data_IF_547797382226
#
_entry.id   IF_547797382226
#
_cell.length_a   1.000
_cell.length_b   1.000
_cell.length_c   1.000
_cell.angle_alpha   90.00
_cell.angle_beta   90.00
_cell.angle_gamma   90.00
#
_symmetry.space_group_name_H-M   'P 1'
#
loop_
_entity.id
_entity.type
_entity.pdbx_description
1 polymer ?
#
# COMPACT_ATOMS: atom_id res chain seq x y z
N UNK A 1 4.40 16.82 -24.31
CA UNK A 1 6.34 16.32 -23.81
C UNK A 1 6.64 17.21 -23.03
N UNK A 2 7.19 18.86 -23.95
CA UNK A 2 7.98 19.59 -22.91
C UNK A 2 7.15 20.42 -21.70
N UNK A 3 5.86 20.58 -22.09
CA UNK A 3 5.28 21.01 -20.85
C UNK A 3 4.95 20.24 -19.86
N UNK A 4 4.45 18.75 -19.57
CA UNK A 4 4.86 17.67 -18.95
C UNK A 4 6.09 17.15 -18.09
N UNK A 5 6.99 17.52 -19.24
CA UNK A 5 8.32 17.63 -18.59
C UNK A 5 8.62 18.72 -17.72
N UNK A 6 8.17 19.63 -18.19
CA UNK A 6 8.66 21.23 -17.28
C UNK A 6 7.95 21.26 -15.91
N UNK A 7 6.69 20.24 -16.00
CA UNK A 7 5.74 20.68 -15.04
C UNK A 7 5.71 19.58 -13.43
N UNK A 8 6.07 18.44 -14.36
CA UNK A 8 5.90 16.89 -13.17
C UNK A 8 6.96 15.95 -13.38
N UNK A 9 8.28 16.21 -14.48
CA UNK A 9 9.26 15.36 -15.07
C UNK A 9 10.66 16.37 -15.06
N UNK A 10 11.45 15.47 -15.65
CA UNK A 10 13.21 15.91 -15.33
C UNK A 10 13.12 17.39 -15.81
N UNK A 11 12.44 18.28 -16.56
CA UNK A 11 12.61 19.70 -16.64
C UNK A 11 12.18 20.65 -15.13
N UNK A 12 11.01 19.91 -14.62
CA UNK A 12 10.64 20.52 -13.25
C UNK A 12 11.97 20.90 -12.53
N UNK A 13 12.68 19.93 -12.14
CA UNK A 13 13.99 19.22 -11.33
C UNK A 13 14.85 20.29 -12.14
N UNK A 14 15.00 20.97 -12.77
CA UNK A 14 15.76 21.61 -13.53
C UNK A 14 16.90 23.02 -12.12
N UNK A 15 16.55 22.66 -11.39
CA UNK A 15 17.47 23.70 -9.75
C UNK A 15 18.46 22.71 -9.37
N UNK A 16 18.35 21.43 -9.75
CA UNK A 16 19.22 19.60 -9.34
C UNK A 16 20.15 20.47 -9.28
N UNK A 17 21.29 19.22 -9.36
CA UNK A 17 22.95 19.13 -9.97
C UNK A 17 22.65 18.53 -11.20
N UNK A 18 22.95 18.96 -12.23
CA UNK A 18 23.25 18.24 -13.78
C UNK A 18 23.89 17.12 -13.77
N UNK A 19 23.49 16.27 -14.61
CA UNK A 19 24.64 14.92 -14.60
C UNK A 19 24.26 14.30 -16.39
N UNK A 20 25.41 13.56 -16.70
CA UNK A 20 25.06 12.94 -17.94
C UNK A 20 26.13 10.99 -17.38
N UNK A 21 25.75 10.33 -16.53
CA UNK A 21 25.55 9.57 -15.74
C UNK A 21 25.18 9.38 -14.35
N UNK A 22 24.55 8.02 -13.96
CA UNK A 22 24.41 8.07 -12.35
C UNK A 22 25.83 8.24 -11.70
N UNK A 23 27.29 7.90 -12.06
CA UNK A 23 28.20 8.41 -11.28
C UNK A 23 28.14 9.98 -10.51
N UNK A 24 27.45 10.86 -11.70
CA UNK A 24 27.57 12.45 -11.37
C UNK A 24 26.59 12.69 -9.58
N UNK A 25 25.90 11.62 -9.65
CA UNK A 25 24.66 11.68 -8.32
C UNK A 25 25.06 10.82 -7.71
N UNK A 26 26.13 9.92 -7.64
CA UNK A 26 26.89 9.39 -6.87
C UNK A 26 26.94 9.56 -5.36
N UNK A 27 27.69 11.43 -5.38
CA UNK A 27 27.47 12.11 -4.10
C UNK A 27 26.44 12.71 -3.57
N UNK A 28 24.99 12.11 -3.72
CA UNK A 28 23.93 12.62 -3.39
C UNK A 28 23.61 11.18 -1.99
N UNK A 29 22.39 11.44 -0.99
CA UNK A 29 22.28 10.81 0.10
C UNK A 29 20.98 10.77 -0.10
N UNK A 30 20.28 11.36 -1.03
CA UNK A 30 18.59 11.50 -1.19
C UNK A 30 18.22 10.11 -1.90
N UNK A 31 18.67 9.18 -3.10
CA UNK A 31 18.04 8.36 -3.89
C UNK A 31 18.12 9.06 -4.97
N UNK A 32 18.90 10.29 -5.49
CA UNK A 32 19.19 10.65 -6.56
C UNK A 32 19.89 9.73 -8.02
N UNK A 33 19.02 9.21 -8.98
CA UNK A 33 19.41 9.09 -10.04
C UNK A 33 19.64 10.00 -11.27
N UNK A 34 20.67 9.74 -12.54
CA UNK A 34 20.60 10.63 -13.16
C UNK A 34 19.42 10.69 -14.14
N UNK A 35 18.42 11.64 -14.45
CA UNK A 35 17.21 11.57 -15.29
C UNK A 35 17.95 11.85 -16.67
N UNK A 36 17.39 11.58 -17.52
CA UNK A 36 18.24 12.61 -18.95
C UNK A 36 16.52 12.05 -19.84
N UNK A 37 15.97 13.24 -20.54
CA UNK A 37 15.40 12.88 -21.43
C UNK A 37 15.09 11.70 -22.74
N UNK A 38 14.19 11.58 -23.40
CA UNK A 38 14.31 10.77 -24.82
C UNK A 38 15.27 12.51 -25.48
N UNK A 39 16.13 11.90 -26.44
CA UNK A 39 16.62 13.07 -27.02
C UNK A 39 17.67 13.75 -26.18
N UNK A 40 17.75 13.70 -25.19
CA UNK A 40 18.73 14.58 -24.48
C UNK A 40 20.38 14.42 -24.19
N UNK A 41 21.40 15.07 -24.22
CA UNK A 41 22.87 14.32 -24.14
C UNK A 41 23.09 14.33 -22.15
N UNK A 42 22.53 14.95 -21.36
CA UNK A 42 22.41 15.25 -19.45
C UNK A 42 20.77 15.88 -19.38
N UNK A 43 20.75 15.68 -18.04
CA UNK A 43 19.74 15.96 -17.12
C UNK A 43 19.88 16.36 -15.78
N UNK A 44 19.59 15.56 -15.00
CA UNK A 44 19.89 15.93 -13.46
C UNK A 44 19.66 14.78 -12.31
N UNK A 45 20.44 15.01 -11.89
CA UNK A 45 20.12 14.31 -10.28
C UNK A 45 18.71 14.17 -9.75
N UNK A 46 17.88 13.46 -9.60
CA UNK A 46 16.51 13.42 -9.13
C UNK A 46 16.26 11.92 -8.34
N UNK A 47 15.75 12.36 -7.04
CA UNK A 47 15.35 10.92 -6.16
C UNK A 47 13.92 9.86 -7.19
N UNK A 48 14.25 9.08 -7.32
CA UNK A 48 13.77 7.65 -7.92
C UNK A 48 12.39 7.89 -7.19
N UNK A 49 11.83 8.30 -6.25
CA UNK A 49 11.06 8.30 -5.47
C UNK A 49 9.85 9.52 -5.93
N UNK A 50 10.39 10.49 -6.29
CA UNK A 50 9.35 11.42 -7.06
C UNK A 50 8.97 11.11 -7.96
N UNK A 51 6.91 11.78 -7.97
CA UNK A 51 6.25 11.38 -8.62
C UNK A 51 4.95 11.76 -8.39
N UNK A 52 3.46 11.20 -9.25
CA UNK A 52 2.56 11.74 -9.10
C UNK A 52 1.76 10.29 -8.10
N UNK A 53 2.45 9.83 -6.74
CA UNK A 53 1.42 8.70 -6.04
C UNK A 53 0.29 9.29 -6.17
N UNK A 54 0.11 10.94 -5.38
CA UNK A 54 -1.13 11.21 -4.70
C UNK A 54 -2.29 11.23 -5.87
N UNK A 55 -1.50 11.47 -6.51
CA UNK A 55 -2.82 11.54 -7.83
C UNK A 55 -3.16 10.12 -8.54
N UNK A 56 -2.63 8.95 -8.58
CA UNK A 56 -2.64 7.94 -9.15
C UNK A 56 -3.19 7.67 -7.89
N UNK A 57 -3.28 7.25 -6.45
CA UNK A 57 -4.13 6.89 -5.74
C UNK A 57 -5.67 7.31 -5.77
N UNK A 58 -5.75 8.67 -6.01
CA UNK A 58 -7.06 9.30 -5.97
C UNK A 58 -8.13 8.18 -7.11
N UNK A 59 -6.63 8.61 -8.34
CA UNK A 59 -7.41 8.34 -9.69
C UNK A 59 -8.21 7.05 -9.89
N UNK A 60 -7.55 5.71 -8.75
CA UNK A 60 -7.77 4.63 -8.30
C UNK A 60 -8.88 4.24 -7.76
N UNK A 61 -9.09 5.18 -6.78
CA UNK A 61 -10.09 5.31 -6.02
C UNK A 61 -11.69 5.61 -6.50
N UNK A 62 -11.49 6.75 -7.55
CA UNK A 62 -12.78 7.52 -7.91
C UNK A 62 -13.09 7.05 -9.80
N UNK A 63 -11.96 6.50 -10.32
CA UNK A 63 -12.30 6.30 -12.15
C UNK A 63 -12.44 4.62 -11.92
N UNK A 64 -13.34 4.12 -13.13
CA UNK A 64 -13.51 3.13 -13.12
C UNK A 64 -12.69 2.78 -13.72
N UNK A 65 -11.60 1.55 -13.64
CA UNK A 65 -10.47 1.21 -14.07
C UNK A 65 -10.47 1.01 -15.99
N UNK A 66 -9.73 1.46 -16.66
CA UNK A 66 -10.17 1.03 -18.33
C UNK A 66 -9.52 -0.19 -18.50
N UNK A 67 -10.10 -0.84 -19.07
CA UNK A 67 -9.80 -2.41 -19.35
C UNK A 67 -9.46 -2.89 -20.76
N UNK A 68 -10.32 -2.07 -22.10
CA UNK A 68 -9.63 -2.28 -23.47
C UNK A 68 -9.01 -1.25 -23.95
N UNK A 69 -7.81 -1.23 -25.11
CA UNK A 69 -7.54 0.23 -26.19
C UNK A 69 -8.85 0.34 -26.73
N UNK A 70 -8.79 1.83 -26.69
CA UNK A 70 -8.96 2.66 -27.71
C UNK A 70 -8.60 3.64 -28.94
N UNK A 71 -9.23 4.00 -29.90
CA UNK A 71 -8.54 4.20 -30.99
C UNK A 71 -9.74 5.62 -30.98
N UNK A 72 -8.67 6.56 -31.29
CA UNK A 72 -9.09 7.94 -31.59
C UNK A 72 -8.42 8.30 -32.20
N UNK A 73 -8.62 9.44 -33.03
CA UNK A 73 -8.46 9.88 -34.67
C UNK A 73 -6.79 9.22 -35.06
N UNK A 74 -7.06 7.97 -35.02
CA UNK A 74 -6.01 7.28 -35.57
C UNK A 74 -4.62 6.71 -34.43
N UNK A 75 -5.00 7.24 -33.11
CA UNK A 75 -4.14 7.04 -32.27
C UNK A 75 -4.95 5.88 -31.86
N UNK A 76 -4.17 4.70 -31.00
CA UNK A 76 -4.69 3.64 -30.57
C UNK A 76 -4.23 3.76 -28.52
N UNK A 77 -5.25 4.27 -27.77
CA UNK A 77 -4.44 4.30 -26.41
C UNK A 77 -4.52 2.99 -26.15
N UNK A 78 -3.62 2.32 -24.90
CA UNK A 78 -4.21 1.29 -24.13
C UNK A 78 -4.16 1.98 -22.79
N UNK A 79 -5.12 0.69 -22.16
CA UNK A 79 -5.65 0.80 -20.72
C UNK A 79 -4.21 1.80 -20.00
N UNK A 80 -3.42 1.21 -20.01
CA UNK A 80 -2.16 1.85 -19.48
C UNK A 80 -1.42 3.34 -19.73
N UNK A 81 -1.76 4.02 -20.97
CA UNK A 81 -2.08 5.06 -21.31
C UNK A 81 -2.62 5.97 -20.90
N UNK A 82 -4.30 5.40 -20.84
CA UNK A 82 -5.35 5.91 -20.03
C UNK A 82 -4.93 6.19 -18.45
N UNK A 83 -4.22 5.02 -17.73
CA UNK A 83 -4.18 5.17 -16.59
C UNK A 83 -3.15 6.81 -16.44
N UNK A 84 -1.98 6.25 -17.56
CA UNK A 84 -1.17 7.53 -17.27
C UNK A 84 -1.32 9.04 -17.29
N UNK A 85 -2.54 9.42 -18.40
CA UNK A 85 -3.26 10.35 -18.46
C UNK A 85 -4.51 10.87 -17.17
N UNK A 86 -5.16 10.32 -16.86
CA UNK A 86 -6.27 10.11 -15.38
C UNK A 86 -5.29 10.17 -14.79
N UNK A 87 -3.85 9.64 -14.26
CA UNK A 87 -3.25 10.60 -13.20
C UNK A 87 -2.58 11.59 -13.34
N UNK A 88 -2.47 12.00 -14.74
CA UNK A 88 -1.42 13.16 -14.57
C UNK A 88 -2.73 14.46 -15.15
N UNK A 89 -3.86 14.12 -15.29
CA UNK A 89 -4.89 15.01 -14.82
C UNK A 89 -5.49 15.46 -12.78
N UNK A 90 -5.30 14.33 -12.49
CA UNK A 90 -5.56 14.24 -11.08
C UNK A 90 -4.62 15.49 -10.08
N UNK A 91 -3.54 15.42 -10.21
CA UNK A 91 -2.18 16.47 -10.20
C UNK A 91 -2.81 17.52 -11.03
N UNK A 92 -2.72 17.81 -11.91
CA UNK A 92 -3.15 19.70 -12.63
C UNK A 92 -4.76 19.86 -12.15
N UNK A 93 -5.31 19.38 -11.77
CA UNK A 93 -6.89 19.42 -11.31
C UNK A 93 -7.09 20.10 -9.89
N UNK A 94 -6.06 20.14 -8.93
CA UNK A 94 -6.64 20.96 -7.72
C UNK A 94 -7.47 20.02 -6.96
N UNK A 95 -8.05 18.91 -7.09
CA UNK A 95 -8.72 18.55 -6.12
C UNK A 95 -8.95 18.64 -5.04
N UNK A 96 -10.35 18.56 -4.33
CA UNK A 96 -10.47 19.13 -2.63
C UNK A 96 -10.78 18.09 -1.75
N UNK A 97 -9.99 18.19 -0.85
CA UNK A 97 -9.80 16.68 -0.13
C UNK A 97 -10.22 16.33 1.22
N UNK A 98 -10.44 15.44 1.88
CA UNK A 98 -10.35 15.82 3.65
C UNK A 98 -9.27 14.78 3.34
N UNK A 99 -8.25 15.72 4.82
CA UNK A 99 -6.83 14.88 5.21
C UNK A 99 -6.61 15.22 6.50
N UNK A 100 -6.29 13.86 7.41
CA UNK A 100 -6.05 14.02 8.52
C UNK A 100 -5.10 13.08 9.19
N UNK A 101 -4.46 12.97 10.33
CA UNK A 101 -3.04 13.17 10.18
C UNK A 101 -2.20 13.93 9.97
N UNK A 102 -0.88 14.46 10.80
CA UNK A 102 -0.08 15.01 10.86
C UNK A 102 0.96 15.05 10.77
N UNK A 103 1.43 14.70 9.44
CA UNK A 103 2.61 14.21 8.52
C UNK A 103 3.68 14.68 8.82
N UNK A 104 4.59 13.16 9.87
CA UNK A 104 5.78 13.50 9.81
C UNK A 104 7.12 13.83 8.75
N UNK A 105 7.77 14.53 8.76
CA UNK A 105 8.45 15.02 7.69
C UNK A 105 10.02 14.50 7.62
N UNK A 106 10.25 13.54 8.44
CA UNK A 106 11.97 13.33 9.03
C UNK A 106 12.10 14.31 9.65
N UNK A 107 13.52 13.56 10.44
CA UNK A 107 14.16 14.76 11.37
C UNK A 107 14.61 13.53 12.28
N UNK A 108 15.42 14.18 13.38
CA UNK A 108 15.54 13.64 14.59
C UNK A 108 14.41 13.60 15.51
N UNK A 109 14.47 11.73 15.93
CA UNK A 109 13.30 12.00 16.84
C UNK A 109 14.05 11.30 18.02
N UNK A 110 13.42 10.55 19.43
CA UNK A 110 13.82 9.75 20.42
C UNK A 110 12.26 9.37 20.73
N UNK A 111 12.60 8.04 20.91
CA UNK A 111 11.64 7.13 21.91
C UNK A 111 11.54 7.34 23.75
N UNK A 112 10.11 7.42 23.87
CA UNK A 112 10.31 6.85 25.86
C UNK A 112 10.93 5.42 26.09
N UNK A 113 11.16 4.75 27.20
CA UNK A 113 11.12 3.73 28.06
C UNK A 113 10.46 2.73 27.22
N UNK A 114 9.08 2.99 26.59
CA UNK A 114 8.17 1.91 26.36
C UNK A 114 8.06 1.60 24.68
N UNK A 115 8.86 3.02 24.11
CA UNK A 115 9.20 2.60 22.45
C UNK A 115 8.29 3.98 21.77
N UNK A 116 7.49 4.51 22.83
CA UNK A 116 6.77 5.42 22.74
C UNK A 116 7.48 7.01 21.97
N UNK A 117 6.77 7.24 20.73
CA UNK A 117 7.74 8.61 20.00
C UNK A 117 7.79 9.93 20.70
N UNK A 118 8.68 10.71 20.66
CA UNK A 118 8.31 11.86 21.58
C UNK A 118 8.16 12.79 20.68
N UNK A 119 7.49 13.33 19.22
CA UNK A 119 7.11 13.52 18.46
C UNK A 119 5.80 13.44 17.69
N UNK A 120 4.85 14.30 18.42
CA UNK A 120 3.55 14.36 18.08
C UNK A 120 3.07 14.25 16.38
N UNK A 121 4.18 14.46 15.67
CA UNK A 121 3.40 14.25 14.09
C UNK A 121 4.21 12.67 13.83
N UNK A 122 5.06 12.29 14.55
CA UNK A 122 5.25 10.86 14.01
C UNK A 122 4.29 9.92 15.00
N UNK A 123 3.78 10.40 16.09
CA UNK A 123 2.64 9.41 16.89
C UNK A 123 1.20 9.66 16.53
N UNK A 124 1.27 10.48 14.87
CA UNK A 124 -0.06 10.38 14.20
C UNK A 124 0.26 10.34 13.16
N UNK A 125 -0.83 8.54 12.34
CA UNK A 125 -2.14 8.57 12.96
C UNK A 125 -2.33 7.83 14.15
N UNK A 126 -3.27 8.90 15.22
CA UNK A 126 -3.60 7.65 16.72
C UNK A 126 -4.61 6.51 16.09
N UNK A 127 -3.80 5.38 16.58
CA UNK A 127 -4.56 4.02 16.00
C UNK A 127 -5.99 3.88 16.10
N UNK A 128 -6.94 5.15 17.63
CA UNK A 128 -8.32 4.52 17.71
C UNK A 128 -8.88 5.46 16.35
N UNK A 129 -8.07 6.72 15.87
CA UNK A 129 -8.79 7.42 14.59
C UNK A 129 -8.43 6.28 13.28
N UNK A 130 -7.64 5.90 13.17
CA UNK A 130 -6.84 5.02 12.02
C UNK A 130 -8.45 3.59 12.03
N UNK A 131 -8.74 2.82 13.18
CA UNK A 131 -9.32 1.92 13.45
C UNK A 131 -11.21 2.58 12.77
N UNK A 132 -11.34 3.75 13.65
CA UNK A 132 -12.60 4.12 13.36
C UNK A 132 -12.64 4.68 11.82
N UNK A 133 -11.77 5.64 11.29
CA UNK A 133 -11.91 5.64 10.03
C UNK A 133 -11.86 4.57 9.11
N UNK A 134 -10.85 3.52 8.81
CA UNK A 134 -11.00 2.47 8.65
C UNK A 134 -12.25 1.63 8.32
N UNK A 135 -12.68 0.98 9.93
CA UNK A 135 -13.68 0.38 9.70
C UNK A 135 -15.40 1.03 9.21
N UNK A 136 -15.63 2.40 9.16
CA UNK A 136 -16.22 3.22 8.81
C UNK A 136 -16.54 2.93 7.59
N UNK A 137 -15.59 4.21 6.58
CA UNK A 137 -15.40 3.67 5.69
C UNK A 137 -15.42 2.97 4.27
N UNK A 138 -14.90 1.74 4.91
CA UNK A 138 -15.09 0.65 3.83
C UNK A 138 -15.73 -0.24 4.16
N UNK A 139 -15.99 -0.56 5.87
CA UNK A 139 -17.00 -1.62 6.12
C UNK A 139 -18.59 -0.95 6.39
N UNK A 140 -18.89 0.56 6.63
CA UNK A 140 -19.94 0.76 6.62
C UNK A 140 -20.63 1.76 5.61
N UNK A 141 -19.44 2.78 4.62
CA UNK A 141 -19.89 3.69 4.01
C UNK A 141 -19.70 3.41 2.27
N UNK A 142 -18.88 2.20 2.39
CA UNK A 142 -19.02 1.51 1.04
C UNK A 142 -17.11 2.49 0.49
N UNK A 143 -16.60 3.22 1.13
CA UNK A 143 -15.78 4.15 0.29
C UNK A 143 -13.94 3.73 0.36
N UNK A 144 -13.07 4.30 -0.09
CA UNK A 144 -12.04 4.10 -0.04
C UNK A 144 -11.42 5.34 0.55
N UNK A 145 -9.86 5.33 0.72
CA UNK A 145 -9.10 6.48 1.37
C UNK A 145 -8.06 6.16 0.77
N UNK A 146 -6.93 6.96 0.52
CA UNK A 146 -5.03 6.78 0.54
C UNK A 146 -4.70 6.94 1.90
N UNK A 147 -3.18 6.56 2.13
CA UNK A 147 -2.66 6.33 3.08
C UNK A 147 -1.37 6.69 2.87
N UNK A 148 -0.50 7.37 3.43
CA UNK A 148 1.00 7.21 3.35
C UNK A 148 1.50 5.88 4.44
N UNK A 149 1.84 5.20 3.42
CA UNK A 149 2.43 3.45 4.19
C UNK A 149 3.74 3.73 4.69
N UNK A 150 4.21 4.92 4.96
CA UNK A 150 5.54 5.08 5.49
C UNK A 150 5.68 6.25 6.83
N UNK A 151 5.97 6.44 7.79
CA UNK A 151 6.26 7.32 8.22
C UNK A 151 7.86 7.52 7.89
N UNK A 152 7.79 9.20 6.89
CA UNK A 152 8.97 9.69 6.85
C UNK A 152 9.10 10.66 5.90
N UNK A 153 10.50 10.71 5.57
CA UNK A 153 10.80 12.05 4.43
C UNK A 153 10.47 11.93 2.82
N UNK A 154 10.15 10.67 2.67
CA UNK A 154 9.57 10.18 1.55
C UNK A 154 7.92 9.72 1.77
N UNK A 155 7.27 9.82 0.52
CA UNK A 155 5.65 10.00 0.82
C UNK A 155 5.31 8.88 -0.11
N UNK A 156 4.81 7.93 0.34
CA UNK A 156 4.64 7.08 -0.61
C UNK A 156 2.28 6.58 -0.58
N UNK A 157 1.83 7.28 -1.23
CA UNK A 157 0.19 7.59 -0.96
C UNK A 157 -0.08 6.14 -2.20
N UNK A 158 -1.37 5.08 -1.20
CA UNK A 158 -1.57 3.98 -2.00
C UNK A 158 -3.13 3.67 -1.77
N UNK A 159 -3.91 3.59 -2.58
CA UNK A 159 -4.95 3.55 -2.29
C UNK A 159 -5.59 1.88 -1.22
N UNK A 160 -6.11 2.94 -0.40
CA UNK A 160 -6.28 0.93 0.36
C UNK A 160 -7.94 0.51 0.16
N UNK A 161 -7.35 -1.01 -0.69
CA UNK A 161 -8.33 -1.77 -1.05
C UNK A 161 -9.36 -2.12 -0.06
N UNK A 162 -9.14 -2.49 1.02
CA UNK A 162 -9.40 -3.17 2.33
C UNK A 162 -9.21 -3.58 4.04
N UNK A 163 -9.95 -3.45 4.55
CA UNK A 163 -9.35 -3.35 6.04
C UNK A 163 -10.38 -4.58 6.81
N UNK A 164 -9.12 -5.54 7.41
CA UNK A 164 -10.01 -6.45 8.38
C UNK A 164 -9.35 -6.67 9.77
N UNK A 165 -9.96 -6.95 10.40
CA UNK A 165 -9.60 -7.01 11.97
C UNK A 165 -9.47 -8.39 11.84
N UNK A 166 -8.44 -9.39 12.78
CA UNK A 166 -7.98 -10.96 12.76
C UNK A 166 -8.09 -11.17 13.95
N UNK A 167 -8.13 -10.09 15.51
CA UNK A 167 -8.33 -10.57 16.28
C UNK A 167 -8.63 -8.82 17.36
N UNK A 168 -9.63 -9.42 18.14
CA UNK A 168 -9.94 -8.58 18.92
C UNK A 168 -9.96 -9.14 20.76
N UNK A 169 -9.46 -8.55 21.53
CA UNK A 169 -9.12 -9.41 22.88
C UNK A 169 -9.07 -8.25 23.95
N UNK A 170 -10.42 -8.41 24.51
CA UNK A 170 -10.82 -7.51 25.75
C UNK A 170 -9.68 -8.05 27.03
N UNK A 171 -9.04 -6.69 27.79
CA UNK A 171 -8.37 -7.02 28.60
C UNK A 171 -8.71 -5.72 29.68
N UNK A 172 -8.45 -5.57 31.01
CA UNK A 172 -8.43 -4.45 31.88
C UNK A 172 -7.17 -3.71 31.57
N UNK A 173 -7.26 -2.81 32.85
CA UNK A 173 -6.38 -1.60 32.23
C UNK A 173 -4.96 -1.96 32.91
N UNK A 174 -4.95 -3.01 34.12
CA UNK A 174 -3.66 -3.47 34.60
C UNK A 174 -3.13 -4.92 33.94
N UNK A 175 -3.67 -5.62 33.15
CA UNK A 175 -3.53 -6.24 32.11
C UNK A 175 -2.78 -5.90 30.98
N UNK A 176 -3.45 -4.89 30.63
CA UNK A 176 -2.98 -4.20 29.32
C UNK A 176 -1.33 -3.56 29.68
N UNK A 177 -1.61 -2.51 30.89
CA UNK A 177 -0.25 -1.75 31.97
C UNK A 177 0.70 -2.83 32.13
N UNK A 178 0.45 -3.81 32.13
CA UNK A 178 1.59 -5.72 32.54
C UNK A 178 2.00 -5.76 31.33
N UNK A 179 1.41 -6.22 30.20
CA UNK A 179 1.20 -7.10 28.99
C UNK A 179 2.24 -6.25 28.34
N UNK A 180 2.04 -5.20 28.14
CA UNK A 180 2.64 -4.45 26.77
C UNK A 180 3.88 -3.12 27.07
N UNK A 181 3.78 -2.95 28.76
CA UNK A 181 4.30 -1.88 29.38
C UNK A 181 4.82 -2.40 30.45
N UNK A 182 4.73 -3.56 31.62
CA UNK A 182 5.77 -4.07 32.42
C UNK A 182 5.08 -3.31 34.04
N UNK A 183 3.86 -2.28 33.52
CA UNK A 183 3.18 -1.45 34.93
C UNK A 183 2.02 -1.94 35.65
N UNK A 184 2.19 -1.69 36.91
CA UNK A 184 0.86 -1.92 37.16
C UNK A 184 -0.17 -1.29 37.34
N UNK A 185 -0.08 0.03 36.63
CA UNK A 185 -1.32 0.90 36.07
C UNK A 185 -1.19 1.64 34.43
N UNK A 186 -2.49 2.14 34.05
CA UNK A 186 -2.16 1.93 32.60
C UNK A 186 -1.81 3.73 32.29
N UNK A 187 -0.72 4.29 31.80
CA UNK A 187 -0.83 5.89 32.12
C UNK A 187 -1.20 6.80 31.00
N UNK A 188 -1.53 6.71 29.85
CA UNK A 188 -1.53 6.71 28.51
C UNK A 188 -2.97 7.47 28.88
N UNK A 189 -3.94 7.29 29.04
CA UNK A 189 -5.30 7.73 28.89
C UNK A 189 -6.18 7.44 30.47
N UNK A 190 -6.36 8.30 31.70
CA UNK A 190 -6.81 7.97 33.14
C UNK A 190 -8.65 8.49 32.69
N UNK A 191 -8.98 8.44 31.46
CA UNK A 191 -11.09 8.56 31.21
C UNK A 191 -10.69 6.70 30.77
N UNK A 192 -9.91 6.20 30.08
CA UNK A 192 -10.09 4.51 30.25
C UNK A 192 -10.63 4.01 30.84
N UNK A 193 -11.53 2.91 30.63
CA UNK A 193 -12.16 1.89 31.40
C UNK A 193 -12.13 0.26 31.62
N UNK A 194 -11.94 0.11 30.02
CA UNK A 194 -11.11 -1.49 29.62
C UNK A 194 -10.30 -0.95 28.25
N UNK A 195 -9.49 -1.87 27.94
CA UNK A 195 -8.75 -2.09 26.60
C UNK A 195 -9.22 -3.09 25.77
N UNK A 196 -9.25 -2.61 24.30
CA UNK A 196 -9.71 -3.95 23.67
C UNK A 196 -8.02 -4.11 23.23
N UNK A 197 -6.89 -4.98 22.77
CA UNK A 197 -6.15 -5.54 22.09
C UNK A 197 -6.88 -5.65 20.49
N UNK A 198 -6.11 -5.09 19.28
CA UNK A 198 -6.58 -5.48 18.11
C UNK A 198 -4.86 -5.97 17.43
N UNK A 199 -4.84 -7.10 16.46
CA UNK A 199 -4.53 -7.62 15.46
C UNK A 199 -5.08 -6.90 14.09
N UNK A 200 -5.24 -5.72 13.12
CA UNK A 200 -5.41 -5.59 12.33
C UNK A 200 -4.66 -5.57 11.25
N UNK A 201 -5.03 -5.87 9.51
CA UNK A 201 -4.58 -5.84 8.82
C UNK A 201 -5.48 -4.67 7.70
N UNK A 202 -4.67 -3.82 7.35
CA UNK A 202 -5.13 -3.25 6.14
C UNK A 202 -4.56 -3.64 5.26
N UNK A 203 -5.00 -3.32 3.80
CA UNK A 203 -4.23 -3.90 2.33
C UNK A 203 -4.95 -3.21 1.08
N UNK A 204 -3.60 -2.46 0.29
CA UNK A 204 -3.51 -1.25 -0.62
C UNK A 204 -2.62 -1.94 -1.75
N UNK A 205 -3.64 -1.16 -2.93
CA UNK A 205 -2.56 -1.76 -4.47
C UNK A 205 -1.00 -0.81 -4.29
N UNK A 206 -0.50 -1.74 -4.84
CA UNK A 206 0.92 -0.94 -5.19
C UNK A 206 1.01 -0.85 -6.76
N UNK A 207 2.24 0.21 -7.18
CA UNK A 207 2.50 0.19 -8.79
C UNK A 207 2.71 -0.53 -9.50
N UNK A 208 2.29 -0.87 -10.67
CA UNK A 208 2.78 -1.82 -11.84
C UNK A 208 2.46 -1.20 -13.01
N UNK A 209 3.12 -1.55 -14.05
CA UNK A 209 3.23 -1.18 -15.41
C UNK A 209 2.06 -2.36 -16.05
N UNK A 210 1.74 -3.24 -15.41
CA UNK A 210 1.27 -4.39 -16.60
C UNK A 210 -0.45 -3.48 -16.79
N UNK A 211 -0.09 -3.92 -18.39
CA UNK A 211 -1.72 -3.01 -19.04
C UNK A 211 -2.75 -4.03 -19.16
N UNK A 212 -3.96 -3.24 -18.97
CA UNK A 212 -5.25 -3.98 -19.37
C UNK A 212 -5.74 -3.93 -18.03
N UNK A 213 -7.25 -4.60 -18.06
CA UNK A 213 -7.96 -4.07 -17.01
C UNK A 213 -7.62 -5.16 -15.90
N UNK A 214 -6.74 -4.62 -14.69
CA UNK A 214 -6.84 -6.17 -13.89
C UNK A 214 -7.88 -6.25 -13.21
N UNK A 215 -8.59 -5.39 -12.72
CA UNK A 215 -9.93 -5.54 -11.59
C UNK A 215 -10.31 -6.41 -12.09
N UNK A 216 -10.90 -6.41 -12.99
CA UNK A 216 -11.71 -7.11 -14.22
C UNK A 216 -11.28 -8.55 -14.59
N UNK A 217 -9.75 -8.70 -14.62
CA UNK A 217 -9.70 -9.79 -14.92
C UNK A 217 -9.26 -10.92 -13.01
N UNK A 218 -9.04 -10.21 -11.99
CA UNK A 218 -8.50 -10.77 -11.08
C UNK A 218 -7.38 -10.29 -10.72
N UNK A 219 -6.12 -10.16 -11.79
CA UNK A 219 -5.07 -9.57 -11.55
C UNK A 219 -4.62 -8.64 -10.73
N UNK A 220 -5.26 -7.77 -10.64
CA UNK A 220 -5.62 -7.39 -9.19
C UNK A 220 -4.51 -7.44 -7.84
N UNK A 221 -5.60 -8.66 -7.59
CA UNK A 221 -5.15 -9.68 -6.82
C UNK A 221 -3.33 -9.87 -6.38
N UNK A 222 -2.66 -10.20 -7.33
CA UNK A 222 -1.07 -10.16 -7.33
C UNK A 222 -0.44 -8.38 -7.00
N UNK A 223 -1.44 -7.55 -7.27
CA UNK A 223 -0.77 -5.99 -6.82
C UNK A 223 -1.60 -5.23 -6.10
N UNK A 224 -2.03 -6.73 -5.00
CA UNK A 224 -2.80 -6.01 -3.76
C UNK A 224 -1.59 -6.46 -2.49
N UNK A 225 -1.10 -5.93 -1.52
CA UNK A 225 -0.04 -5.96 -0.68
C UNK A 225 -0.69 -5.39 1.04
N UNK A 226 -0.39 -5.72 1.87
CA UNK A 226 -0.84 -5.18 3.28
C UNK A 226 -0.10 -5.24 4.66
N UNK A 227 -0.07 -4.48 5.62
CA UNK A 227 0.55 -4.62 6.70
C UNK A 227 -0.10 -4.96 7.65
N UNK A 228 0.20 -6.08 8.97
CA UNK A 228 -0.49 -5.77 10.27
C UNK A 228 0.15 -5.17 10.84
N UNK A 229 -1.01 -4.20 11.55
CA UNK A 229 -1.37 -3.32 12.81
C UNK A 229 -1.42 -3.39 14.06
N UNK A 230 -0.92 -3.78 15.11
CA UNK A 230 -1.40 -3.98 16.86
C UNK A 230 -1.21 -2.89 17.52
N UNK A 231 -2.47 -2.51 17.60
CA UNK A 231 -2.59 -1.48 18.99
C UNK A 231 -3.73 -2.17 20.07
N UNK A 232 -3.64 -0.99 21.15
CA UNK A 232 -4.65 -0.94 22.03
C UNK A 232 -5.47 0.18 21.38
N UNK A 233 -7.53 -0.40 21.98
CA UNK A 233 -8.46 0.62 21.67
C UNK A 233 -8.53 0.69 23.32
N UNK A 234 -8.52 2.07 23.30
CA UNK A 234 -9.27 2.72 25.20
C UNK A 234 -10.70 2.56 25.04
N UNK A 235 -11.39 1.80 25.94
CA UNK A 235 -12.82 2.10 25.94
C UNK A 235 -13.22 3.15 27.22
N UNK A 236 -14.68 3.60 27.22
CA UNK A 236 -15.04 4.17 28.03
C UNK A 236 -16.61 3.00 28.90
N UNK A 237 -17.23 3.84 29.92
CA UNK A 237 -17.93 3.02 30.82
C UNK A 237 -19.36 1.90 29.73
N UNK A 238 -19.13 2.80 28.34
CA UNK A 238 -20.44 2.62 27.61
C UNK A 238 -20.09 1.43 26.33
N UNK A 239 -18.44 1.51 26.51
CA UNK A 239 -18.08 0.64 25.09
C UNK A 239 -17.83 1.31 23.77
N UNK A 240 -17.90 2.60 24.43
CA UNK A 240 -17.43 3.69 23.11
C UNK A 240 -15.71 3.54 23.42
N UNK A 241 -14.98 3.52 21.68
CA UNK A 241 -13.79 3.63 21.40
C UNK A 241 -13.31 5.50 21.74
N UNK A 242 -12.50 5.78 23.00
CA UNK A 242 -11.98 7.19 23.49
C UNK A 242 -10.90 7.47 22.99
N UNK A 243 -9.85 6.58 23.05
CA UNK A 243 -8.39 7.12 22.61
C UNK A 243 -7.88 5.57 22.29
N UNK A 244 -6.29 5.45 22.43
CA UNK A 244 -5.94 4.02 21.54
C UNK A 244 -4.02 4.52 21.54
N UNK A 245 -3.28 3.60 21.70
CA UNK A 245 -2.45 3.52 21.48
C UNK A 245 -1.04 2.75 20.59
N UNK A 246 -0.42 2.98 19.68
CA UNK A 246 0.61 1.49 18.92
C UNK A 246 1.20 0.45 20.18
N UNK A 247 1.36 -0.39 19.91
CA UNK A 247 2.26 -1.60 20.26
C UNK A 247 3.25 -2.29 19.34
N UNK A 248 3.92 -3.44 19.77
CA UNK A 248 5.22 -3.59 19.03
C UNK A 248 5.47 -3.37 18.06
N UNK A 249 5.52 -3.19 16.61
CA UNK A 249 6.52 -2.81 15.36
C UNK A 249 5.32 -1.55 15.32
N UNK A 250 4.29 -1.68 15.47
CA UNK A 250 3.30 -1.09 14.88
C UNK A 250 3.49 0.65 15.52
N UNK A 251 4.02 0.79 16.87
CA UNK A 251 4.64 2.18 17.18
C UNK A 251 5.92 2.66 16.15
N UNK A 252 6.59 2.09 15.67
CA UNK A 252 7.59 2.87 14.25
C UNK A 252 7.08 2.41 12.88
N UNK A 253 6.35 0.95 12.85
CA UNK A 253 5.65 1.34 11.52
C UNK A 253 4.50 1.25 11.26
N UNK A 254 4.06 2.46 10.94
CA UNK A 254 2.12 2.87 10.75
C UNK A 254 1.72 3.54 10.14
N UNK A 255 0.40 4.26 9.62
CA UNK A 255 0.27 5.07 8.97
C UNK A 255 0.24 6.34 9.12
N UNK A 256 1.60 7.50 8.82
CA UNK A 256 1.48 9.09 8.99
C UNK A 256 0.41 9.60 8.71
N UNK A 257 -0.34 9.72 7.55
CA UNK A 257 -1.52 10.19 7.51
C UNK A 257 -2.83 9.59 6.62
N UNK A 258 -3.86 9.70 6.44
CA UNK A 258 -5.43 9.31 5.75
C UNK A 258 -6.35 10.01 5.07
N UNK A 259 -6.35 9.71 4.11
CA UNK A 259 -7.04 10.83 3.41
C UNK A 259 -8.06 10.57 2.17
N UNK A 260 -8.70 11.26 1.47
CA UNK A 260 -9.52 11.26 0.76
C UNK A 260 -10.30 12.19 -0.35
N UNK A 261 -10.58 12.44 -1.62
CA UNK A 261 -11.15 13.12 -2.09
C UNK A 261 -12.82 13.79 -1.84
N UNK A 262 -12.77 14.43 -2.12
CA UNK A 262 -14.53 15.18 -1.70
C UNK A 262 -15.35 14.50 -3.07
N UNK A 263 -15.17 15.03 -4.44
CA UNK A 263 -15.71 14.23 -5.79
C UNK A 263 -14.28 14.28 -6.90
N UNK A 264 -15.10 14.07 -7.83
CA UNK A 264 -13.68 13.92 -9.08
C UNK A 264 -13.40 15.21 -9.42
N UNK A 265 -12.25 15.64 -10.07
CA UNK A 265 -12.19 17.04 -10.81
C UNK A 265 -13.44 17.51 -11.14
N UNK A 266 -13.41 18.47 -11.74
CA UNK A 266 -14.84 19.31 -12.44
C UNK A 266 -14.65 18.93 -14.00
N UNK A 267 -15.59 18.95 -14.52
CA UNK A 267 -15.96 18.17 -15.73
C UNK A 267 -15.07 19.01 -16.76
N UNK A 268 -14.89 20.17 -16.89
CA UNK A 268 -14.69 21.34 -17.32
C UNK A 268 -12.99 21.86 -17.23
N UNK A 269 -12.36 20.71 -16.29
CA UNK A 269 -10.72 21.01 -16.30
C UNK A 269 -10.00 20.84 -17.62
N UNK A 270 -9.21 21.81 -17.42
CA UNK A 270 -8.09 21.67 -18.85
C UNK A 270 -7.16 22.19 -17.67
N UNK A 271 -5.41 20.95 -17.34
CA UNK A 271 -5.10 21.40 -16.67
C UNK A 271 -3.49 22.31 -17.39
N UNK A 272 -2.62 22.99 -15.89
CA UNK A 272 -1.84 23.70 -16.76
C UNK A 272 -0.53 23.36 -18.23
N UNK A 273 -1.17 21.84 -18.70
CA UNK A 273 0.25 21.44 -18.98
C UNK A 273 -0.86 21.31 -20.56
N UNK A 274 -2.35 21.45 -20.49
CA UNK A 274 -3.43 21.57 -21.12
C UNK A 274 -3.89 19.84 -21.74
N UNK A 275 -3.71 19.32 -20.76
CA UNK A 275 -4.67 17.97 -20.64
C UNK A 275 -5.53 18.39 -20.29
N UNK A 276 -7.32 18.13 -21.06
CA UNK A 276 -8.20 18.07 -20.68
C UNK A 276 -9.29 16.93 -19.79
N UNK A 277 -9.80 17.27 -18.81
CA UNK A 277 -10.32 15.89 -18.15
C UNK A 277 -11.84 15.51 -19.13
N UNK A 278 -12.53 15.86 -20.17
CA UNK A 278 -13.38 15.84 -20.24
C UNK A 278 -13.27 14.71 -21.62
N UNK A 279 -11.93 14.95 -22.38
CA UNK A 279 -11.14 14.39 -23.47
C UNK A 279 -10.45 12.91 -23.01
N UNK A 280 -10.28 13.01 -21.70
CA UNK A 280 -9.19 11.83 -20.60
C UNK A 280 -10.59 10.88 -20.38
N UNK A 281 -12.19 11.55 -20.04
CA UNK A 281 -13.32 10.77 -19.24
C UNK A 281 -13.77 10.41 -20.38
N UNK A 282 -13.66 10.43 -21.75
CA UNK A 282 -14.41 9.94 -22.71
C UNK A 282 -13.41 9.17 -23.54
N UNK A 283 -12.38 9.22 -23.62
CA UNK A 283 -11.53 7.50 -24.10
C UNK A 283 -11.85 6.49 -22.80
N UNK A 284 -11.82 7.18 -21.28
CA UNK A 284 -11.93 6.15 -20.44
C UNK A 284 -12.94 5.13 -20.59
N UNK A 285 -14.04 6.09 -20.62
CA UNK A 285 -15.83 5.31 -20.68
C UNK A 285 -15.58 4.52 -22.03
N UNK A 286 -15.43 5.08 -23.47
CA UNK A 286 -15.00 4.07 -24.04
C UNK A 286 -14.01 2.50 -23.57
N UNK A 287 -13.14 3.05 -22.75
CA UNK A 287 -12.41 1.34 -22.47
C UNK A 287 -12.91 0.31 -21.65
N UNK A 288 -13.92 1.39 -20.56
CA UNK A 288 -14.03 0.63 -19.78
C UNK A 288 -15.35 -0.30 -20.35
N UNK A 289 -16.24 0.41 -21.38
CA UNK A 289 -17.46 -0.45 -21.98
C UNK A 289 -16.14 -1.20 -23.38
N UNK A 290 -15.41 -1.54 -23.39
CA UNK A 290 -14.71 -1.82 -24.65
C UNK A 290 -15.42 -1.94 -25.96
N UNK A 291 -15.78 -0.30 -26.40
CA UNK A 291 -16.72 0.07 -27.44
C UNK A 291 -15.90 -0.05 -29.12
N UNK A 292 -14.64 -0.32 -29.05
CA UNK A 292 -14.22 -0.84 -30.64
C UNK A 292 -14.18 -2.33 -30.37
N UNK A 293 -13.59 -2.89 -29.38
CA UNK A 293 -14.05 -4.49 -29.21
C UNK A 293 -15.37 -5.34 -29.86
N UNK A 294 -16.56 -4.26 -29.46
CA UNK A 294 -17.97 -4.33 -29.69
C UNK A 294 -18.09 -4.42 -30.86
N UNK A 295 -17.49 -3.65 -31.80
CA UNK A 295 -17.44 -3.34 -33.12
C UNK A 295 -16.54 -4.23 -34.33
N UNK A 296 -15.45 -4.88 -33.74
CA UNK A 296 -14.73 -5.84 -34.44
C UNK A 296 -15.88 -7.10 -34.58
N UNK A 297 -16.70 -7.41 -33.35
CA UNK A 297 -17.53 -8.33 -33.50
C UNK A 297 -18.22 -8.81 -34.26
N UNK A 298 -18.80 -7.57 -35.43
CA UNK A 298 -20.11 -7.20 -35.99
C UNK A 298 -19.91 -7.79 -37.12
N UNK A 299 -18.48 -8.10 -37.67
CA UNK A 299 -18.58 -8.14 -39.20
C UNK A 299 -17.96 -10.10 -39.61
N UNK A 300 -19.06 -10.86 -38.28
CA UNK A 300 -18.24 -12.18 -38.65
C UNK A 300 -20.11 -13.18 -38.59
N UNK A 301 -20.54 -12.89 -39.94
CA UNK A 301 -22.19 -13.52 -39.62
C UNK A 301 -23.56 -12.91 -40.50
N UNK A 302 -22.74 -13.66 -42.10
CA UNK A 302 -24.02 -14.01 -43.13
C UNK A 302 -23.58 -14.77 -44.54
N UNK A 303 -23.71 -15.82 -44.33
CA UNK A 303 -23.13 -16.40 -45.97
C UNK A 303 -23.23 -17.81 -45.53
N UNK A 304 -24.68 -18.65 -45.34
CA UNK A 304 -24.54 -20.08 -45.23
C UNK A 304 -25.29 -20.93 -46.64
N UNK A 305 -24.35 -21.69 -46.73
CA UNK A 305 -25.27 -23.17 -47.48
C UNK A 305 -26.18 -22.70 -48.69
N UNK A 306 -25.32 -22.92 -49.72
CA UNK A 306 -26.26 -24.00 -50.77
C UNK A 306 -24.99 -24.96 -51.96
N UNK A 307 -25.54 -26.00 -51.41
CA UNK A 307 -24.67 -27.42 -52.52
C UNK A 307 -25.33 -27.71 -53.07
N UNK A 308 -24.41 -27.88 -54.79
CA UNK A 308 -25.11 -28.19 -55.49
C UNK A 308 -24.26 -29.24 -56.40
N UNK A 309 -24.10 -30.31 -57.25
CA UNK A 309 -22.71 -31.46 -57.59
C UNK A 309 -22.93 -30.82 -59.27
N UNK A 310 -21.91 -31.25 -59.80
CA UNK A 310 -21.62 -32.38 -60.89
C UNK A 310 -20.14 -32.33 -61.75
N UNK A 311 -19.82 -33.35 -61.86
CA UNK A 311 -19.07 -33.78 -63.38
C UNK A 311 -17.93 -33.48 -64.01
N UNK A 312 -16.54 -34.03 -63.27
CA UNK A 312 -16.18 -34.50 -64.87
C UNK A 312 -15.17 -33.41 -65.72
N UNK A 313 -13.72 -33.91 -65.51
CA UNK A 313 -13.18 -34.31 -67.28
C UNK A 313 -12.02 -33.34 -67.43
N UNK A 314 -10.60 -33.72 -67.61
CA UNK A 314 -9.36 -33.68 -68.78
C UNK A 314 -9.01 -32.05 -68.77
N UNK A 315 -7.84 -32.30 -69.02
CA UNK A 315 -6.85 -30.88 -69.44
C UNK A 315 -5.35 -30.94 -69.05
N UNK A 316 -4.80 -31.35 -69.78
CA UNK A 316 -3.31 -31.42 -69.57
C UNK A 316 -2.33 -30.87 -70.18
N UNK A 317 -1.50 -29.94 -70.18
CA UNK A 317 -0.06 -29.75 -70.55
C UNK A 317 0.71 -28.85 -70.01
N UNK A 318 2.02 -28.86 -69.29
CA UNK A 318 3.49 -29.24 -69.42
C UNK A 318 3.55 -28.23 -70.33
N UNK A 319 4.97 -27.51 -70.41
CA UNK A 319 6.20 -27.43 -70.88
C UNK A 319 6.77 -25.73 -70.52
N UNK A 320 7.54 -25.31 -69.72
CA UNK A 320 8.93 -25.98 -69.81
C UNK A 320 10.12 -24.86 -69.42
N UNK A 321 11.08 -25.63 -68.86
CA UNK A 321 12.16 -24.81 -69.30
C UNK A 321 12.91 -23.68 -68.77
N UNK A 322 13.49 -23.16 -68.10
CA UNK A 322 15.21 -23.07 -68.12
C UNK A 322 15.83 -22.16 -69.41
N UNK A 323 16.44 -21.83 -68.99
CA UNK A 323 18.46 -21.95 -69.00
C UNK A 323 18.97 -20.73 -68.22
N UNK A 324 19.83 -20.91 -66.86
CA UNK A 324 20.66 -20.51 -66.55
C UNK A 324 21.28 -19.69 -67.36
N UNK A 325 22.48 -18.98 -67.06
CA UNK A 325 23.90 -18.79 -66.36
C UNK A 325 24.51 -17.48 -65.76
N UNK A 326 25.09 -17.50 -64.57
CA UNK A 326 26.73 -17.91 -64.34
C UNK A 326 27.72 -17.15 -64.81
N UNK A 327 28.83 -16.36 -64.42
CA UNK A 327 29.18 -16.79 -63.19
C UNK A 327 30.29 -15.59 -62.76
N UNK A 328 30.49 -15.69 -61.11
CA UNK A 328 31.56 -16.18 -60.06
C UNK A 328 33.18 -15.42 -60.77
N UNK A 329 33.72 -15.56 -59.36
CA UNK A 329 34.09 -15.72 -58.42
C UNK A 329 35.09 -14.54 -57.93
N UNK A 330 35.66 -15.02 -56.49
CA UNK A 330 35.99 -16.05 -55.34
C UNK A 330 36.34 -15.30 -54.00
N UNK A 331 36.76 -15.60 -53.10
CA UNK A 331 36.75 -17.29 -52.62
C UNK A 331 37.00 -17.31 -50.97
N UNK A 332 37.03 -18.74 -50.70
CA UNK A 332 37.79 -19.00 -49.28
C UNK A 332 38.85 -18.19 -48.01
N UNK A 333 38.51 -19.10 -46.65
CA UNK A 333 38.48 -20.01 -46.17
C UNK A 333 38.01 -20.14 -45.24
N UNK A 334 38.14 -21.65 -44.51
CA UNK A 334 37.65 -21.84 -43.17
C UNK A 334 39.06 -21.95 -41.91
N UNK A 335 38.48 -22.50 -40.91
CA UNK A 335 37.82 -23.67 -40.33
C UNK A 335 36.82 -23.03 -39.16
N UNK A 336 35.98 -24.53 -39.05
CA UNK A 336 35.39 -24.24 -37.32
C UNK A 336 35.73 -25.79 -36.91
N UNK A 337 35.40 -26.10 -35.18
CA UNK A 337 35.72 -27.01 -34.70
C UNK A 337 34.68 -26.89 -33.76
N UNK A 338 34.27 -27.71 -32.69
CA UNK A 338 32.71 -28.29 -31.84
C UNK A 338 33.14 -29.13 -30.33
N UNK A 339 32.59 -28.22 -29.73
CA UNK A 339 32.00 -29.45 -28.32
C UNK A 339 30.42 -28.81 -28.38
N UNK A 340 29.13 -29.92 -28.58
CA UNK A 340 29.08 -31.09 -27.83
C UNK A 340 28.67 -30.32 -26.58
N UNK A 341 26.80 -30.32 -26.35
CA UNK A 341 26.05 -30.98 -26.21
C UNK A 341 26.29 -31.58 -25.00
N UNK A 342 25.04 -31.70 -23.53
CA UNK A 342 23.61 -33.24 -24.18
C UNK A 342 22.45 -32.65 -23.92
N UNK A 343 21.69 -33.32 -23.86
CA UNK A 343 20.25 -33.35 -24.05
C UNK A 343 19.23 -33.76 -22.90
N UNK A 344 18.18 -33.03 -22.47
CA UNK A 344 17.47 -33.94 -21.74
C UNK A 344 16.03 -33.37 -21.13
N UNK A 345 15.21 -33.31 -21.20
CA UNK A 345 14.04 -34.18 -21.28
C UNK A 345 12.91 -34.35 -20.99
N UNK A 346 11.83 -34.45 -22.04
CA UNK A 346 10.15 -34.09 -22.09
C UNK A 346 9.63 -35.21 -20.47
N UNK A 347 9.29 -34.44 -19.45
CA UNK A 347 8.82 -35.32 -18.46
C UNK A 347 7.29 -34.21 -17.99
N UNK A 348 5.92 -34.66 -17.69
CA UNK A 348 4.72 -33.99 -17.39
C UNK A 348 5.17 -32.88 -16.46
N UNK A 349 4.11 -31.73 -17.31
CA UNK A 349 3.69 -31.32 -15.71
C UNK A 349 2.98 -31.86 -14.36
N UNK A 350 3.23 -30.97 -13.53
CA UNK A 350 2.61 -32.09 -12.51
C UNK A 350 2.07 -30.65 -11.94
N UNK A 351 0.63 -30.46 -11.26
CA UNK A 351 -0.07 -29.15 -10.77
C UNK A 351 0.02 -29.78 -9.30
N UNK A 352 0.62 -28.36 -8.91
CA UNK A 352 0.32 -28.24 -7.02
C UNK A 352 -0.95 -27.90 -6.63
N UNK A 353 -1.43 -28.98 -6.09
CA UNK A 353 -2.90 -29.47 -5.63
C UNK A 353 -3.76 -28.13 -5.22
N UNK A 354 -4.73 -27.47 -5.21
CA UNK A 354 -5.95 -26.56 -4.81
C UNK A 354 -6.03 -26.93 -3.39
N UNK A 355 -5.49 -26.59 -2.26
CA UNK A 355 -6.19 -26.66 -0.83
C UNK A 355 -7.32 -25.40 -1.20
N UNK A 356 -8.36 -26.11 -1.01
CA UNK A 356 -9.90 -26.23 -1.22
C UNK A 356 -10.47 -25.56 0.16
N UNK A 357 -10.56 -23.65 0.18
CA UNK A 357 -10.59 -23.15 1.52
C UNK A 357 -12.05 -24.39 2.43
N UNK A 358 -11.74 -24.42 3.92
CA UNK A 358 -12.75 -25.03 4.10
C UNK A 358 -13.64 -24.26 4.33
N UNK A 359 -15.37 -24.96 4.32
CA UNK A 359 -16.19 -24.40 4.83
C UNK A 359 -17.10 -24.33 5.86
N UNK A 360 -16.36 -23.92 7.24
CA UNK A 360 -15.98 -24.43 8.71
C UNK A 360 -18.03 -23.54 8.34
N UNK A 361 -18.99 -23.54 9.31
CA UNK A 361 -20.37 -23.52 9.39
C UNK A 361 -19.73 -22.92 11.33
N UNK A 362 -20.77 -21.51 11.13
CA UNK A 362 -20.02 -20.44 12.39
C UNK A 362 -21.06 -21.75 13.30
N UNK A 363 -20.55 -21.78 13.95
CA UNK A 363 -21.07 -22.82 16.17
C UNK A 363 -21.74 -21.73 16.67
N UNK A 364 -22.95 -22.29 16.53
CA UNK A 364 -24.43 -20.85 17.32
C UNK A 364 -23.68 -20.87 18.78
N UNK A 365 -23.06 -20.69 19.64
CA UNK A 365 -23.24 -20.16 20.86
C UNK A 365 -24.75 -19.46 21.77
N UNK A 366 -25.03 -20.10 22.93
CA UNK A 366 -26.75 -20.43 23.21
C UNK A 366 -26.17 -19.62 24.65
N UNK A 367 -26.60 -18.51 24.17
CA UNK A 367 -26.71 -17.12 25.78
C UNK A 367 -28.21 -17.68 26.56
N UNK A 368 -27.62 -18.56 27.52
CA UNK A 368 -29.00 -18.55 28.91
C UNK A 368 -29.30 -17.56 29.12
N UNK A 369 -30.46 -17.04 28.74
CA UNK A 369 -30.56 -16.00 29.92
C UNK A 369 -31.38 -16.68 31.13
N UNK A 370 -30.62 -15.41 32.17
CA UNK A 370 -30.79 -16.31 33.61
C UNK A 370 -31.19 -14.66 34.67
N UNK A 371 -32.37 -14.27 34.89
CA UNK A 371 -32.49 -13.26 35.88
C UNK A 371 -32.24 -14.03 37.22
N UNK A 372 -32.07 -13.07 37.78
CA UNK A 372 -32.83 -13.09 39.57
C UNK A 372 -32.95 -11.07 39.53
N UNK A 373 -33.99 -10.95 39.76
CA UNK A 373 -34.59 -10.02 40.89
C UNK A 373 -33.76 -9.61 42.11
N UNK A 374 -33.18 -8.30 42.26
CA UNK A 374 -33.93 -7.52 43.13
C UNK A 374 -34.12 -7.84 44.98
N UNK A 375 -33.14 -7.02 45.32
CA UNK A 375 -32.54 -7.11 46.84
C UNK A 375 -32.16 -4.99 46.91
N UNK A 376 -32.76 -4.74 48.06
CA UNK A 376 -32.83 -3.04 48.31
C UNK A 376 -31.47 -2.20 49.04
N UNK A 377 -31.40 -1.36 48.39
CA UNK A 377 -30.32 0.05 49.27
C UNK A 377 -30.96 0.25 50.09
N UNK A 378 -30.06 0.81 51.57
CA UNK A 378 -30.21 1.55 53.05
C UNK A 378 -29.04 2.78 52.74
N UNK A 379 -30.21 3.52 52.95
CA UNK A 379 -29.39 4.87 53.11
C UNK A 379 -28.94 5.31 54.83
N UNK A 380 -27.48 5.71 54.95
CA UNK A 380 -27.35 6.89 56.25
C UNK A 380 -25.93 7.55 55.42
N UNK A 381 -26.24 8.68 56.20
CA UNK A 381 -25.07 10.43 55.57
C UNK A 381 -23.81 9.74 55.79
N UNK A 382 -22.79 10.80 55.21
CA UNK A 382 -21.41 10.83 56.11
C UNK A 382 -21.75 12.38 57.50
N UNK A 383 -21.06 12.66 57.70
CA UNK A 383 -20.31 13.78 57.59
C UNK A 383 -18.78 14.43 57.84
N UNK A 384 -18.14 15.70 57.39
CA UNK A 384 -17.26 16.83 57.89
C UNK A 384 -15.97 15.93 57.50
N UNK A 385 -15.16 16.12 56.91
CA UNK A 385 -14.09 17.35 56.63
C UNK A 385 -13.09 17.72 57.85
N UNK A 386 -12.05 17.31 58.45
CA UNK A 386 -11.14 18.20 59.02
C UNK A 386 -9.56 18.55 58.03
N UNK A 387 -9.35 19.80 58.05
CA UNK A 387 -8.00 20.32 57.42
C UNK A 387 -6.87 20.24 58.33
N UNK A 388 -5.84 19.85 57.65
CA UNK A 388 -4.05 19.86 58.81
C UNK A 388 -3.38 20.01 57.64
N UNK A 389 -2.26 21.03 57.34
CA UNK A 389 -1.15 21.47 57.15
C UNK A 389 -0.74 22.46 57.95
N UNK A 390 0.53 22.21 58.38
CA UNK A 390 1.87 23.35 57.91
C UNK A 390 3.28 22.50 58.01
N UNK A 391 3.80 22.92 57.43
CA UNK A 391 5.54 23.21 57.40
C UNK A 391 6.31 21.81 57.43
N UNK A 392 7.20 21.77 56.60
CA UNK A 392 8.67 22.26 55.53
C UNK A 392 9.21 23.18 56.45
N UNK A 393 10.91 22.27 56.40
CA UNK A 393 11.82 22.91 56.52
C UNK A 393 13.03 22.42 56.03
N UNK A 394 14.33 22.41 55.65
CA UNK A 394 15.56 22.43 54.56
C UNK A 394 16.33 21.23 54.91
N UNK A 395 16.98 20.01 54.59
CA UNK A 395 17.93 20.01 54.57
C UNK A 395 19.13 19.15 55.33
N UNK A 396 19.63 18.11 54.86
CA UNK A 396 20.96 17.37 55.56
C UNK A 396 21.75 15.97 54.54
N UNK A 397 22.60 16.55 53.78
CA UNK A 397 22.95 15.48 53.26
C UNK A 397 24.00 14.59 54.07
N UNK A 398 23.85 13.10 54.89
CA UNK A 398 25.09 12.43 54.67
C UNK A 398 24.39 11.17 54.38
N UNK A 399 25.21 10.17 53.65
CA UNK A 399 24.89 8.21 53.41
C UNK A 399 25.53 7.62 54.56
N UNK A 400 24.70 6.40 54.33
CA UNK A 400 24.76 5.27 55.24
C UNK A 400 24.49 4.15 54.34
N UNK A 401 25.25 3.35 53.93
CA UNK A 401 25.52 2.05 53.13
C UNK A 401 24.80 0.67 54.15
N UNK A 402 23.81 0.21 53.44
CA UNK A 402 23.52 -0.63 53.64
C UNK A 402 22.76 -1.16 52.62
N UNK A 403 23.54 -2.26 51.62
CA UNK A 403 23.15 -3.03 50.40
C UNK A 403 22.30 -4.27 51.49
N UNK A 404 21.19 -4.85 50.57
CA UNK A 404 20.25 -6.44 50.76
C UNK A 404 19.48 -6.17 50.00
N UNK A 405 18.94 -6.87 48.62
CA UNK A 405 18.29 -7.30 48.11
C UNK A 405 17.49 -6.16 47.30
N UNK A 406 18.03 -6.02 46.51
CA UNK A 406 17.54 -5.22 44.78
C UNK A 406 18.08 -6.15 43.58
N UNK A 407 19.01 -6.62 43.43
CA UNK A 407 19.49 -6.92 42.35
C UNK A 407 18.78 -8.18 41.98
N UNK A 408 17.81 -9.06 42.53
CA UNK A 408 16.73 -10.08 42.66
C UNK A 408 15.69 -9.19 41.86
N UNK A 409 15.34 -8.15 41.41
CA UNK A 409 14.18 -7.60 41.05
C UNK A 409 14.20 -6.91 39.61
N UNK A 410 15.73 -6.57 39.57
CA UNK A 410 15.95 -5.74 38.15
C UNK A 410 16.48 -7.00 37.17
N UNK A 411 17.28 -8.18 37.58
CA UNK A 411 17.70 -9.19 36.79
C UNK A 411 16.43 -9.79 36.55
N UNK A 412 15.09 -9.99 36.87
CA UNK A 412 13.66 -10.51 36.90
C UNK A 412 13.11 -9.99 35.83
N UNK A 413 13.31 -8.44 35.91
CA UNK A 413 12.70 -7.69 34.73
C UNK A 413 13.60 -7.36 33.60
N UNK A 414 15.12 -7.15 33.61
CA UNK A 414 15.80 -7.44 32.51
C UNK A 414 15.38 -9.42 31.95
N UNK A 415 15.03 -9.84 32.43
CA UNK A 415 14.96 -11.67 31.77
C UNK A 415 13.44 -11.15 31.21
N UNK A 416 12.38 -10.45 31.57
CA UNK A 416 11.28 -10.46 31.14
C UNK A 416 11.03 -9.49 29.68
N UNK A 417 12.27 -8.64 29.66
CA UNK A 417 12.17 -7.82 28.82
C UNK A 417 13.25 -8.53 27.93
N UNK A 418 13.84 -9.28 27.91
CA UNK A 418 14.58 -10.27 27.03
C UNK A 418 13.98 -11.24 26.57
N UNK A 419 13.02 -11.68 27.20
CA UNK A 419 11.50 -12.48 27.07
C UNK A 419 11.04 -12.30 25.82
N UNK A 420 10.27 -11.07 26.30
CA UNK A 420 9.41 -9.99 25.48
C UNK A 420 10.33 -9.66 23.95
N UNK A 421 11.33 -9.49 24.07
CA UNK A 421 12.50 -9.45 22.71
C UNK A 421 12.17 -10.22 22.02
N UNK A 422 12.58 -11.85 22.52
CA UNK A 422 13.09 -12.91 22.12
C UNK A 422 11.84 -12.87 21.44
N UNK A 423 10.57 -13.17 21.83
CA UNK A 423 9.04 -12.95 21.33
C UNK A 423 8.88 -12.29 20.30
N UNK A 424 9.21 -11.17 20.06
CA UNK A 424 9.42 -10.13 18.97
C UNK A 424 10.35 -10.89 18.21
N UNK A 425 11.39 -11.04 18.16
CA UNK A 425 12.16 -11.59 16.71
C UNK A 425 11.79 -12.79 16.32
N UNK A 426 10.99 -13.42 17.27
CA UNK A 426 10.64 -15.12 17.08
C UNK A 426 9.70 -15.05 16.05
N UNK A 427 9.04 -13.74 16.36
CA UNK A 427 7.60 -13.41 15.49
C UNK A 427 8.44 -12.44 14.04
N UNK A 428 8.90 -11.80 14.12
CA UNK A 428 9.63 -10.84 13.22
C UNK A 428 9.79 -11.94 11.65
N UNK A 429 10.68 -13.07 12.88
CA UNK A 429 11.33 -14.13 11.62
C UNK A 429 10.30 -15.20 10.86
N UNK A 430 9.29 -15.48 11.46
CA UNK A 430 8.03 -16.01 11.42
C UNK A 430 6.79 -15.24 10.35
N UNK A 431 6.81 -13.97 10.46
CA UNK A 431 6.10 -13.46 9.13
C UNK A 431 6.55 -12.24 8.42
N UNK A 432 7.18 -12.40 8.55
CA UNK A 432 8.14 -10.62 8.20
C UNK A 432 9.76 -10.95 7.76
N UNK A 433 10.20 -11.62 6.82
CA UNK A 433 11.30 -11.62 6.21
C UNK A 433 11.47 -10.03 5.63
N UNK A 434 12.47 -9.23 5.78
CA UNK A 434 12.50 -8.04 5.48
C UNK A 434 12.95 -7.81 3.89
N UNK A 435 11.69 -6.87 3.31
CA UNK A 435 11.58 -7.10 2.27
C UNK A 435 12.25 -5.66 1.57
N UNK A 436 13.40 -5.68 1.05
CA UNK A 436 13.80 -4.44 0.38
C UNK A 436 13.25 -3.83 -0.81
N UNK A 437 12.83 -2.90 -0.52
CA UNK A 437 11.95 -1.94 -1.77
C UNK A 437 12.55 -1.20 -2.89
N UNK A 438 13.23 -2.37 -3.88
CA UNK A 438 14.08 -1.84 -4.84
C UNK A 438 13.05 -1.58 -6.08
N UNK A 439 12.29 -0.05 -6.29
CA UNK A 439 11.39 0.18 -7.34
C UNK A 439 12.29 1.07 -8.30
N UNK A 440 12.91 0.49 -9.48
CA UNK A 440 13.91 0.94 -10.29
C UNK A 440 12.67 1.83 -11.21
N UNK A 441 11.57 2.90 -11.24
CA UNK A 441 11.47 4.03 -11.72
C UNK A 441 12.68 4.18 -12.47
N UNK A 442 12.40 3.77 -14.49
CA UNK A 442 12.41 4.84 -15.36
C UNK A 442 11.66 5.84 -15.87
N UNK A 443 10.99 6.88 -15.94
CA UNK A 443 10.24 7.86 -16.87
C UNK A 443 10.48 7.92 -18.23
N UNK A 444 9.75 8.50 -19.39
CA UNK A 444 9.88 8.60 -20.60
C UNK A 444 9.92 10.03 -20.43
#
# INVERSE_FOLDING_TARGET
MDKVSADNGVDSQRKRAKCTSDNDCASRSDGSACAIREGASSGYCIPTWFGICHAWALAAILEAEPKCPVTHNGVTFQPMDLKALISDVYDGAGVSTVFTGSRFNGGTDSTDEYGRHSNNAYRDLNPAYFHIAAANLLGKLNSSFVVDVTAGAQVWNQPVRGFKVYEQTAMSLEEAAQTFYGLEEYPWNAAAKSIVYVKARMSWIYETYTDGGLVSSGEIDRFTTGAYYYYLLEMDDAGEIIGGEWVYNSDEDHPDFLWFAKAKPAANTVTKIGLSYADVSMLLEKSVACSDSASASGSAGSSASASTSSSASTGASTSGSSVSSASASTGSEGPATSSTASSTGSVATETPATQTPATETPVATTTNSGTPTSAPATTTAAPAVTTATPSGNQGGNQGGNQGGNHDSDDDQNQQQQQQQQQQQQDFEQQEHPRQSYQSFFHWW
#
